data_IF_395753858249
#
_entry.id   IF_395753858249
#
_cell.length_a   1.000
_cell.length_b   1.000
_cell.length_c   1.000
_cell.angle_alpha   90.00
_cell.angle_beta   90.00
_cell.angle_gamma   90.00
#
_symmetry.space_group_name_H-M   'P 1'
#
loop_
_entity.id
_entity.type
_entity.pdbx_description
1 polymer ?
#
# COMPACT_ATOMS: atom_id res chain seq x y z
N UNK A 1 -19.74 9.02 -14.59
CA UNK A 1 -20.08 7.67 -14.43
C UNK A 1 -18.95 6.62 -14.53
N UNK A 2 -18.72 5.58 -14.01
CA UNK A 2 -17.67 4.78 -13.91
C UNK A 2 -17.95 3.35 -14.73
N UNK A 3 -17.62 2.90 -15.93
CA UNK A 3 -17.71 2.52 -17.30
C UNK A 3 -17.17 1.02 -16.65
N UNK A 4 -16.04 0.64 -15.89
CA UNK A 4 -15.81 -0.82 -14.86
C UNK A 4 -16.59 -1.22 -13.85
N UNK A 5 -17.09 -0.19 -13.30
CA UNK A 5 -17.88 -0.77 -12.14
C UNK A 5 -17.09 -0.81 -10.78
N UNK A 6 -17.24 -2.26 -10.02
CA UNK A 6 -16.69 -2.77 -9.00
C UNK A 6 -15.18 -3.15 -9.33
N UNK A 7 -14.76 -3.50 -10.32
CA UNK A 7 -13.20 -3.65 -11.21
C UNK A 7 -11.93 -2.72 -10.49
N UNK A 8 -12.52 -1.61 -10.45
CA UNK A 8 -11.74 0.13 -10.03
C UNK A 8 -12.16 0.75 -9.02
N UNK A 9 -13.63 0.18 -8.60
CA UNK A 9 -13.82 1.11 -7.37
C UNK A 9 -12.64 1.41 -5.78
N UNK A 10 -12.25 0.40 -5.52
CA UNK A 10 -11.12 1.07 -4.37
C UNK A 10 -9.93 1.64 -5.04
N UNK A 11 -9.52 1.63 -6.23
CA UNK A 11 -8.96 2.71 -6.89
C UNK A 11 -9.35 4.36 -7.02
N UNK A 12 -9.96 4.29 -8.00
CA UNK A 12 -11.37 5.52 -8.67
C UNK A 12 -12.18 6.38 -7.66
N UNK A 13 -12.70 5.64 -6.25
CA UNK A 13 -13.45 5.79 -5.81
C UNK A 13 -14.71 6.33 -6.58
N UNK A 14 -15.03 7.41 -5.76
CA UNK A 14 -16.46 7.86 -6.36
C UNK A 14 -17.12 9.45 -6.02
N UNK A 15 -17.47 9.80 -6.91
CA UNK A 15 -17.85 11.41 -6.36
C UNK A 15 -19.42 10.82 -5.70
N UNK A 16 -19.37 12.02 -5.04
CA UNK A 16 -21.07 12.08 -4.35
C UNK A 16 -21.70 13.69 -4.24
N UNK A 17 -22.72 13.81 -3.77
CA UNK A 17 -23.35 14.40 -3.31
C UNK A 17 -22.81 15.36 -2.49
N UNK A 18 -22.34 16.88 -2.62
CA UNK A 18 -21.64 17.69 -1.60
C UNK A 18 -22.72 17.78 -0.18
N UNK A 19 -22.10 17.53 0.85
CA UNK A 19 -22.37 17.66 2.21
C UNK A 19 -21.64 18.68 2.93
N UNK A 20 -22.17 19.51 3.91
CA UNK A 20 -21.16 19.93 4.76
C UNK A 20 -19.97 20.13 5.45
N UNK A 21 -19.87 18.76 5.61
CA UNK A 21 -18.41 18.52 5.81
C UNK A 21 -17.39 18.90 4.58
N UNK A 22 -17.94 18.97 3.70
CA UNK A 22 -16.80 18.52 2.34
C UNK A 22 -16.88 19.67 1.85
N UNK A 23 -17.62 20.98 1.95
CA UNK A 23 -17.94 22.67 2.16
C UNK A 23 -16.63 23.66 3.33
N UNK A 24 -16.54 22.62 4.69
CA UNK A 24 -15.46 23.16 5.41
C UNK A 24 -13.95 22.43 4.53
N UNK A 25 -13.83 21.64 3.89
CA UNK A 25 -12.43 21.68 2.86
C UNK A 25 -12.17 21.96 1.19
N UNK A 26 -13.19 22.77 0.93
CA UNK A 26 -13.15 23.33 -0.46
C UNK A 26 -13.13 24.84 -0.28
N UNK A 27 -12.89 25.42 -1.15
CA UNK A 27 -13.59 26.94 -1.88
C UNK A 27 -14.69 26.84 -1.78
N UNK A 28 -15.17 27.38 -0.95
CA UNK A 28 -16.92 27.75 -1.31
C UNK A 28 -17.25 28.65 -2.76
N UNK A 29 -16.25 29.97 -2.72
CA UNK A 29 -16.26 30.54 -4.12
C UNK A 29 -16.07 30.02 -5.22
N UNK A 30 -15.73 28.45 -5.64
CA UNK A 30 -15.63 27.74 -6.51
C UNK A 30 -16.31 26.65 -6.96
N UNK A 31 -17.11 26.20 -5.31
CA UNK A 31 -18.10 25.41 -5.05
C UNK A 31 -19.37 25.55 -5.36
N UNK A 32 -19.72 26.90 -5.31
CA UNK A 32 -20.87 27.37 -5.22
C UNK A 32 -21.91 27.13 -6.17
N UNK A 33 -21.95 26.58 -7.36
CA UNK A 33 -22.66 25.95 -8.22
C UNK A 33 -22.41 24.54 -8.58
N UNK A 34 -21.32 23.86 -7.77
CA UNK A 34 -21.20 22.06 -7.72
C UNK A 34 -21.65 21.47 -7.26
N UNK A 35 -22.46 20.13 -7.36
CA UNK A 35 -23.22 19.74 -6.76
C UNK A 35 -22.73 18.50 -6.49
N UNK A 36 -21.93 18.25 -7.20
CA UNK A 36 -20.65 16.97 -7.05
C UNK A 36 -19.50 16.70 -6.11
N UNK A 37 -18.91 16.13 -5.16
CA UNK A 37 -17.40 16.32 -4.88
C UNK A 37 -17.09 14.66 -5.12
N UNK A 38 -15.14 14.38 -5.10
CA UNK A 38 -14.64 13.08 -4.81
C UNK A 38 -14.81 12.61 -3.37
N UNK A 39 -15.65 11.31 -2.75
CA UNK A 39 -15.98 11.18 -1.74
C UNK A 39 -14.49 10.02 -1.31
N UNK A 40 -14.13 9.57 -2.42
CA UNK A 40 -12.84 8.31 -2.19
C UNK A 40 -12.01 8.05 -3.36
N UNK A 41 -10.51 7.36 -3.14
CA UNK A 41 -9.86 7.33 -3.93
C UNK A 41 -9.13 8.48 -4.66
N UNK A 42 -8.99 8.16 -6.07
CA UNK A 42 -8.41 8.93 -7.20
C UNK A 42 -9.44 10.60 -6.95
N UNK A 43 -10.65 9.92 -7.04
CA UNK A 43 -11.69 11.25 -6.72
C UNK A 43 -11.65 12.65 -5.81
N UNK A 44 -10.95 11.55 -5.10
CA UNK A 44 -10.90 12.74 -3.74
C UNK A 44 -9.81 13.43 -3.26
N UNK A 45 -8.70 12.12 -3.80
CA UNK A 45 -7.20 12.45 -3.12
C UNK A 45 -6.81 13.70 -4.62
N UNK A 46 -7.29 13.52 -5.92
CA UNK A 46 -6.83 14.74 -7.00
C UNK A 46 -8.41 15.40 -7.37
N UNK A 47 -9.01 15.73 -6.12
CA UNK A 47 -10.67 16.66 -6.62
C UNK A 47 -9.73 18.19 -7.22
N UNK A 48 -8.71 18.95 -6.47
CA UNK A 48 -8.46 20.01 -6.99
C UNK A 48 -8.18 19.87 -8.76
N UNK A 49 -7.43 18.88 -8.95
CA UNK A 49 -7.60 18.55 -10.50
C UNK A 49 -8.30 18.82 -10.90
N UNK A 50 -9.50 17.65 -10.55
CA UNK A 50 -10.53 17.15 -11.30
C UNK A 50 -11.47 18.05 -11.55
N UNK A 51 -11.39 18.94 -10.51
CA UNK A 51 -13.10 19.77 -10.44
C UNK A 51 -12.57 20.88 -11.37
N UNK A 52 -11.66 22.15 -11.67
CA UNK A 52 -11.79 22.73 -12.40
C UNK A 52 -11.70 24.14 -11.97
N UNK A 53 -12.44 25.01 -12.50
CA UNK A 53 -12.64 26.55 -12.18
C UNK A 53 -14.40 26.74 -12.20
N UNK A 54 -14.87 26.81 -11.36
CA UNK A 54 -16.32 27.65 -11.96
C UNK A 54 -16.31 28.64 -12.37
N UNK A 55 -16.59 29.51 -13.37
CA UNK A 55 -16.52 30.45 -14.05
C UNK A 55 -17.56 31.46 -13.07
N UNK A 56 -17.29 32.76 -13.23
CA UNK A 56 -18.14 33.81 -12.58
C UNK A 56 -18.47 34.82 -13.62
N UNK A 57 -19.63 35.37 -13.58
CA UNK A 57 -20.31 36.55 -13.94
C UNK A 57 -20.64 37.45 -12.88
N UNK A 58 -20.67 38.55 -13.47
CA UNK A 58 -20.96 39.96 -12.21
C UNK A 58 -21.44 40.54 -13.23
N UNK A 59 -23.27 40.38 -12.67
CA UNK A 59 -24.25 41.19 -13.40
C UNK A 59 -24.75 42.82 -12.68
N UNK A 60 -25.59 43.72 -12.85
CA UNK A 60 -25.78 44.64 -12.65
C UNK A 60 -27.30 44.09 -12.82
N UNK A 61 -28.15 44.00 -11.63
CA UNK A 61 -29.95 43.59 -11.86
C UNK A 61 -30.21 44.83 -11.42
N UNK A 62 -31.69 44.75 -11.85
CA UNK A 62 -32.83 45.67 -11.27
C UNK A 62 -33.47 45.54 -9.77
N UNK A 63 -34.19 46.57 -9.10
CA UNK A 63 -35.00 45.63 -8.08
C UNK A 63 -35.71 44.63 -7.93
N UNK A 64 -36.33 43.79 -9.18
CA UNK A 64 -36.34 42.74 -9.28
C UNK A 64 -35.72 41.59 -9.44
N UNK A 65 -34.44 41.50 -9.58
CA UNK A 65 -33.83 40.66 -9.79
C UNK A 65 -33.38 40.76 -11.26
N UNK A 66 -33.84 41.37 -12.45
CA UNK A 66 -33.52 41.37 -13.49
C UNK A 66 -32.08 41.37 -13.91
N UNK A 67 -30.91 40.88 -15.14
CA UNK A 67 -30.16 41.48 -15.60
C UNK A 67 -30.10 41.99 -16.22
N UNK A 68 -29.25 43.37 -16.06
CA UNK A 68 -29.72 44.86 -17.16
C UNK A 68 -28.03 44.41 -17.71
N UNK A 69 -27.00 44.65 -17.36
CA UNK A 69 -25.82 44.22 -17.70
C UNK A 69 -24.98 43.10 -17.17
N UNK A 70 -23.95 42.46 -17.72
CA UNK A 70 -22.79 41.62 -17.56
C UNK A 70 -21.67 43.06 -17.07
N UNK A 71 -21.13 43.01 -16.36
CA UNK A 71 -20.05 43.75 -15.65
C UNK A 71 -19.15 43.16 -15.98
N UNK A 72 -18.71 41.78 -16.02
CA UNK A 72 -17.07 41.17 -15.80
C UNK A 72 -18.11 39.72 -15.92
N UNK A 73 -17.24 39.31 -16.92
CA UNK A 73 -17.47 37.61 -17.03
C UNK A 73 -15.80 36.94 -17.14
N UNK A 74 -15.84 35.92 -16.32
CA UNK A 74 -14.87 34.69 -16.02
C UNK A 74 -15.15 33.60 -16.93
N UNK A 75 -14.45 33.09 -17.57
CA UNK A 75 -14.61 31.58 -18.35
C UNK A 75 -14.76 30.58 -17.18
N UNK A 76 -15.47 29.37 -16.93
CA UNK A 76 -14.67 28.83 -16.44
C UNK A 76 -13.22 27.89 -17.00
N UNK A 77 -13.07 26.80 -16.47
CA UNK A 77 -11.62 26.11 -16.83
C UNK A 77 -11.93 24.91 -16.49
N UNK A 78 -12.08 24.10 -16.98
CA UNK A 78 -12.45 22.73 -17.25
C UNK A 78 -11.18 21.72 -16.56
N UNK A 79 -11.81 21.09 -15.40
CA UNK A 79 -10.22 19.94 -14.51
C UNK A 79 -9.77 19.03 -15.70
N UNK A 80 -8.82 18.89 -15.25
CA UNK A 80 -7.59 17.86 -15.68
C UNK A 80 -7.84 16.69 -15.89
N UNK A 81 -7.74 15.90 -16.97
CA UNK A 81 -7.69 14.57 -17.32
C UNK A 81 -6.46 14.07 -16.58
N UNK A 82 -6.59 12.94 -15.91
CA UNK A 82 -5.76 11.87 -15.19
C UNK A 82 -5.35 11.04 -15.93
N UNK A 83 -4.08 10.51 -16.37
CA UNK A 83 -3.93 9.45 -16.64
C UNK A 83 -2.88 8.94 -15.54
N UNK A 84 -3.75 7.38 -15.32
CA UNK A 84 -3.06 6.44 -14.19
C UNK A 84 -1.82 5.83 -14.88
N UNK A 85 -1.09 4.76 -14.02
CA UNK A 85 -0.26 3.74 -14.62
C UNK A 85 -0.75 2.62 -14.50
N UNK A 86 -1.89 2.38 -14.06
CA UNK A 86 -3.02 0.90 -14.07
C UNK A 86 -3.34 0.86 -15.77
N UNK A 87 -2.92 -0.84 -15.70
CA UNK A 87 -3.36 -1.62 -16.98
C UNK A 87 -4.54 -2.24 -16.43
N UNK A 88 -5.41 -1.78 -17.29
CA UNK A 88 -6.71 -2.65 -17.54
C UNK A 88 -6.95 -3.80 -17.33
N UNK A 89 -5.72 -4.81 -18.34
CA UNK A 89 -5.38 -5.64 -18.30
C UNK A 89 -4.36 -6.69 -17.34
N UNK A 90 -3.76 -6.21 -16.66
CA UNK A 90 -3.41 -7.00 -15.58
C UNK A 90 -4.93 -6.69 -14.66
N UNK A 91 -5.68 -5.74 -14.29
CA UNK A 91 -6.36 -5.25 -12.91
C UNK A 91 -7.17 -6.37 -13.43
N UNK A 92 -7.64 -6.62 -14.55
CA UNK A 92 -8.67 -7.36 -14.84
C UNK A 92 -8.33 -8.88 -14.53
N UNK A 93 -7.23 -9.33 -15.16
CA UNK A 93 -6.36 -10.98 -14.64
C UNK A 93 -6.25 -10.96 -12.91
N UNK A 94 -5.69 -10.21 -12.26
CA UNK A 94 -5.98 -9.58 -10.73
C UNK A 94 -7.08 -10.20 -10.12
N UNK A 95 -8.20 -9.55 -10.87
CA UNK A 95 -9.32 -9.68 -10.12
C UNK A 95 -10.28 -10.98 -10.52
N UNK A 96 -9.63 -11.47 -11.62
CA UNK A 96 -10.07 -12.87 -12.15
C UNK A 96 -9.23 -13.73 -11.20
N UNK A 97 -8.02 -13.93 -11.48
CA UNK A 97 -7.61 -14.96 -10.36
C UNK A 97 -8.07 -15.26 -8.91
N UNK A 98 -8.53 -13.93 -8.30
CA UNK A 98 -9.26 -13.79 -7.14
C UNK A 98 -10.59 -14.89 -7.06
N UNK A 99 -11.06 -15.04 -8.13
CA UNK A 99 -12.61 -15.60 -8.54
C UNK A 99 -13.27 -14.75 -6.72
N UNK A 100 -14.27 -15.53 -6.37
CA UNK A 100 -15.17 -15.21 -5.26
C UNK A 100 -14.45 -14.96 -4.21
N UNK A 101 -13.09 -15.19 -3.76
CA UNK A 101 -12.61 -15.07 -2.88
C UNK A 101 -11.89 -13.89 -2.18
N UNK A 102 -12.47 -13.07 -1.07
CA UNK A 102 -11.90 -11.87 -0.07
C UNK A 102 -10.90 -11.90 -0.35
N UNK A 103 -9.87 -11.11 -1.06
CA UNK A 103 -8.58 -10.79 -1.05
C UNK A 103 -7.93 -9.23 -1.75
N UNK A 104 -6.26 -9.57 -1.78
CA UNK A 104 -6.31 -7.83 -2.32
C UNK A 104 -5.01 -9.07 -2.80
N UNK A 105 -4.72 -7.69 -3.95
CA UNK A 105 -3.64 -8.11 -4.73
C UNK A 105 -2.93 -6.45 -5.86
N UNK A 106 -1.52 -6.57 -5.63
CA UNK A 106 -1.48 -5.21 -5.65
C UNK A 106 0.46 -5.54 -6.41
N UNK A 107 0.49 -4.94 -7.98
CA UNK A 107 1.17 -5.28 -8.68
C UNK A 107 2.02 -3.93 -8.95
N UNK A 108 3.24 -3.81 -8.64
CA UNK A 108 3.86 -2.21 -8.56
C UNK A 108 5.36 -2.77 -9.98
N UNK A 109 5.58 -1.88 -11.06
CA UNK A 109 6.56 -1.73 -11.85
C UNK A 109 7.98 -1.24 -10.47
N UNK A 110 9.23 -2.23 -10.51
CA UNK A 110 10.32 -1.94 -9.44
C UNK A 110 11.37 -1.01 -10.41
N UNK A 111 10.57 -0.18 -11.59
CA UNK A 111 11.79 0.63 -12.31
C UNK A 111 11.42 1.99 -11.92
N UNK A 112 9.91 2.40 -11.34
CA UNK A 112 9.29 3.88 -11.22
C UNK A 112 8.21 3.73 -10.07
N UNK A 113 7.97 2.60 -9.54
CA UNK A 113 6.87 2.89 -8.67
C UNK A 113 5.59 2.75 -8.92
N UNK A 114 5.59 2.95 -10.24
CA UNK A 114 3.78 2.87 -11.01
C UNK A 114 3.09 1.93 -10.47
N UNK A 115 2.11 1.80 -10.15
CA UNK A 115 1.12 0.65 -9.52
C UNK A 115 0.46 0.18 -11.03
N UNK A 116 0.64 -1.04 -10.96
CA UNK A 116 -0.29 -1.26 -12.58
C UNK A 116 -1.33 -2.09 -12.29
N UNK A 117 -1.50 -2.33 -11.20
CA UNK A 117 -2.45 -3.07 -10.49
C UNK A 117 -2.64 -2.83 -9.08
N UNK A 118 -4.27 -3.12 -8.86
CA UNK A 118 -4.54 -2.55 -7.54
C UNK A 118 -6.10 -3.00 -7.21
N UNK A 119 -6.32 -4.64 -6.58
CA UNK A 119 -6.90 -4.85 -6.48
C UNK A 119 -7.71 -5.34 -5.31
N UNK A 120 -8.67 -5.15 -4.62
CA UNK A 120 -9.76 -5.18 -3.32
C UNK A 120 -10.43 -6.22 -3.42
N UNK A 121 -10.68 -7.17 -3.15
CA UNK A 121 -11.88 -7.89 -3.55
C UNK A 121 -12.90 -8.14 -1.60
N UNK A 122 -13.93 -8.21 -1.23
CA UNK A 122 -15.44 -7.89 -2.33
C UNK A 122 -15.27 -6.32 -2.71
N UNK A 123 -15.92 -6.13 -3.76
CA UNK A 123 -15.84 -4.38 -3.99
C UNK A 123 -17.28 -4.50 -4.00
N UNK A 124 -17.49 -3.20 -4.75
CA UNK A 124 -19.21 -2.59 -4.99
C UNK A 124 -19.07 -1.68 -6.12
N UNK A 125 -20.16 -1.32 -6.59
CA UNK A 125 -20.27 -0.88 -7.92
C UNK A 125 -20.14 1.27 -7.47
N UNK A 126 -19.14 1.85 -7.69
CA UNK A 126 -19.28 3.10 -7.38
C UNK A 126 -20.39 4.15 -8.29
N UNK A 127 -21.46 3.82 -9.10
CA UNK A 127 -22.27 4.29 -9.47
C UNK A 127 -23.53 4.49 -8.81
N UNK A 128 -23.89 3.29 -7.71
CA UNK A 128 -25.11 3.38 -6.54
C UNK A 128 -24.73 4.63 -6.01
N UNK A 129 -23.17 5.24 -5.48
CA UNK A 129 -23.20 6.77 -4.82
C UNK A 129 -23.24 7.96 -5.66
N UNK A 130 -22.97 8.08 -6.87
CA UNK A 130 -23.24 8.84 -7.67
C UNK A 130 -24.18 9.81 -7.70
N UNK A 131 -25.74 9.63 -7.50
CA UNK A 131 -26.96 10.14 -7.35
C UNK A 131 -27.63 10.42 -6.34
N UNK A 132 -26.62 9.58 -4.94
CA UNK A 132 -27.14 9.33 -3.91
C UNK A 132 -27.42 7.42 -3.55
N UNK A 133 -27.21 7.15 -2.52
CA UNK A 133 -27.46 6.06 -2.75
C UNK A 133 -28.92 5.24 -1.39
N UNK A 134 -29.49 4.76 -2.16
CA UNK A 134 -30.64 4.37 -1.22
C UNK A 134 -30.22 3.83 0.23
N UNK A 135 -31.40 3.96 1.32
CA UNK A 135 -30.89 4.16 2.67
C UNK A 135 -31.13 2.12 2.97
N UNK A 136 -31.74 1.71 1.67
CA UNK A 136 -31.50 0.39 2.10
C UNK A 136 -30.31 -0.38 1.06
N UNK A 137 -30.37 -0.25 0.01
CA UNK A 137 -28.97 -0.45 -0.82
C UNK A 137 -27.30 -0.17 0.53
N UNK A 138 -27.37 1.02 0.74
CA UNK A 138 -26.17 1.09 1.61
C UNK A 138 -25.70 0.53 2.74
N UNK A 139 -27.42 0.15 3.78
CA UNK A 139 -27.42 -0.93 4.70
C UNK A 139 -26.77 -2.46 4.09
N UNK A 140 -27.45 -2.76 3.00
CA UNK A 140 -27.25 -3.87 2.52
C UNK A 140 -25.87 -3.87 1.92
N UNK A 141 -25.15 -3.06 1.52
CA UNK A 141 -23.40 -3.19 1.18
C UNK A 141 -22.87 -3.01 2.88
N UNK A 142 -22.75 -1.85 3.66
CA UNK A 142 -22.41 -1.89 5.07
C UNK A 142 -22.34 -3.24 5.64
N UNK A 143 -23.29 -4.45 5.48
CA UNK A 143 -23.90 -5.64 5.73
C UNK A 143 -23.01 -6.83 5.07
N UNK A 144 -22.96 -6.49 4.04
CA UNK A 144 -22.47 -7.57 3.03
C UNK A 144 -21.11 -8.49 4.11
N UNK A 145 -21.22 -9.42 3.65
CA UNK A 145 -20.25 -10.27 3.87
C UNK A 145 -18.67 -9.63 3.23
N UNK A 146 -17.74 -9.98 4.03
CA UNK A 146 -16.71 -9.81 3.15
C UNK A 146 -16.53 -7.93 3.48
N UNK A 147 -17.18 -7.02 3.88
CA UNK A 147 -16.80 -6.23 4.15
C UNK A 147 -16.43 -5.29 2.80
N UNK A 148 -17.32 -4.82 1.67
CA UNK A 148 -17.37 -4.42 0.21
C UNK A 148 -16.47 -3.13 0.16
N UNK A 149 -16.96 -2.22 1.16
CA UNK A 149 -16.34 -0.87 1.41
C UNK A 149 -14.78 -1.27 1.81
N UNK A 150 -14.50 -2.26 2.50
CA UNK A 150 -12.85 -2.00 3.03
C UNK A 150 -11.74 -2.34 1.74
N UNK A 151 -11.34 -1.60 1.67
CA UNK A 151 -9.78 -1.16 0.73
C UNK A 151 -9.04 -2.14 1.33
N UNK A 152 -8.88 -3.10 1.01
CA UNK A 152 -7.50 -4.25 1.78
C UNK A 152 -6.43 -3.79 1.17
N UNK A 153 -5.97 -3.66 0.18
CA UNK A 153 -4.87 -3.33 -0.35
C UNK A 153 -4.36 -2.35 0.17
N UNK A 154 -4.92 -0.89 0.83
CA UNK A 154 -4.49 0.28 1.46
C UNK A 154 -4.80 0.54 3.17
N UNK A 155 -5.41 -0.70 3.81
CA UNK A 155 -6.32 -0.29 5.23
C UNK A 155 -6.58 -1.88 5.72
N UNK A 156 -6.04 -2.87 4.98
CA UNK A 156 -6.05 -3.92 5.50
C UNK A 156 -4.69 -4.16 6.35
N UNK A 157 -4.51 -4.81 7.50
CA UNK A 157 -2.72 -5.05 8.27
C UNK A 157 -3.12 -6.55 8.65
N UNK A 158 -2.42 -6.82 7.80
CA UNK A 158 -1.93 -8.53 7.57
C UNK A 158 -0.31 -8.83 8.29
N UNK A 159 -0.42 -10.22 9.27
CA UNK A 159 1.18 -10.54 9.76
C UNK A 159 1.72 -11.39 8.12
N UNK A 160 2.71 -10.53 8.31
CA UNK A 160 3.46 -11.20 6.42
C UNK A 160 3.78 -12.24 6.45
N UNK A 161 3.78 -12.96 7.51
CA UNK A 161 4.29 -14.18 7.66
C UNK A 161 6.07 -14.68 6.90
N UNK A 162 5.91 -15.83 6.33
CA UNK A 162 7.42 -15.99 5.69
C UNK A 162 7.92 -15.15 4.01
N UNK A 163 6.84 -14.31 4.47
CA UNK A 163 7.65 -13.25 2.93
C UNK A 163 8.27 -11.72 3.44
N UNK A 164 8.44 -12.03 4.73
CA UNK A 164 9.42 -10.80 5.62
C UNK A 164 11.15 -11.50 5.60
N UNK A 165 11.31 -12.61 5.38
CA UNK A 165 12.50 -13.79 5.46
C UNK A 165 13.45 -13.17 4.38
N UNK A 166 13.31 -12.85 3.41
CA UNK A 166 14.25 -12.27 2.45
C UNK A 166 14.94 -10.86 2.92
N UNK A 167 13.80 -9.66 3.52
CA UNK A 167 14.39 -9.12 4.23
C UNK A 167 14.87 -8.66 5.27
N UNK A 168 15.06 -9.73 6.44
CA UNK A 168 15.13 -10.35 7.41
C UNK A 168 16.69 -11.19 6.94
N UNK A 169 17.07 -11.69 6.28
CA UNK A 169 18.15 -12.69 5.56
C UNK A 169 19.18 -11.49 4.53
N UNK A 170 18.28 -10.48 4.34
CA UNK A 170 19.21 -9.11 3.98
C UNK A 170 19.80 -8.47 4.98
N UNK A 171 18.93 -8.32 6.14
CA UNK A 171 19.77 -7.39 7.50
C UNK A 171 20.60 -8.13 7.47
N UNK A 172 20.38 -9.35 7.88
CA UNK A 172 21.17 -10.42 7.71
C UNK A 172 23.12 -10.11 7.82
N UNK A 173 22.79 -10.48 6.38
CA UNK A 173 23.94 -10.27 5.63
C UNK A 173 24.70 -8.56 5.52
N UNK A 174 23.50 -7.72 5.19
CA UNK A 174 24.25 -6.37 5.21
C UNK A 174 24.79 -5.97 6.22
N UNK A 175 24.35 -6.03 7.32
CA UNK A 175 24.60 -6.15 8.71
C UNK A 175 26.58 -6.62 9.69
N UNK A 176 26.72 -7.95 8.53
CA UNK A 176 27.75 -8.99 8.66
C UNK A 176 27.10 -9.75 10.07
N UNK A 177 25.76 -10.24 10.40
CA UNK A 177 25.16 -11.52 11.49
C UNK A 177 25.93 -12.97 10.65
N UNK A 178 25.50 -12.89 9.49
CA UNK A 178 25.91 -13.92 8.86
C UNK A 178 26.50 -13.57 7.63
N UNK A 179 27.24 -14.64 6.73
CA UNK A 179 27.63 -14.72 5.18
C UNK A 179 26.81 -15.97 4.42
N UNK A 180 27.17 -15.99 2.73
CA UNK A 180 26.49 -16.77 2.49
C UNK A 180 26.65 -18.59 2.72
N UNK A 181 27.86 -18.43 3.12
CA UNK A 181 28.91 -20.06 3.46
C UNK A 181 27.86 -20.15 4.67
N UNK A 182 28.01 -19.31 6.16
CA UNK A 182 27.50 -19.72 7.57
C UNK A 182 26.45 -20.51 7.27
N UNK A 183 26.28 -22.01 7.80
CA UNK A 183 25.15 -23.19 8.10
C UNK A 183 24.71 -23.15 9.41
N UNK A 184 23.40 -23.20 9.32
CA UNK A 184 22.57 -23.50 10.47
C UNK A 184 21.86 -25.09 10.50
N UNK A 185 22.09 -25.88 11.97
CA UNK A 185 21.41 -27.33 11.74
C UNK A 185 19.72 -26.84 12.16
N UNK A 186 19.08 -27.30 11.35
CA UNK A 186 17.27 -27.71 11.37
C UNK A 186 17.48 -28.61 11.77
N UNK A 187 16.92 -28.82 12.68
CA UNK A 187 16.30 -29.63 13.79
C UNK A 187 14.56 -29.94 13.58
N UNK A 188 14.28 -28.97 13.63
CA UNK A 188 12.53 -28.95 13.57
C UNK A 188 12.02 -28.17 14.80
N UNK A 189 13.02 -27.97 15.73
CA UNK A 189 12.50 -27.22 17.08
C UNK A 189 13.81 -26.24 17.42
N UNK A 190 13.35 -25.19 17.75
CA UNK A 190 14.14 -24.53 18.18
C UNK A 190 13.92 -23.88 20.14
N UNK A 191 14.98 -24.20 20.76
CA UNK A 191 14.72 -23.94 21.95
C UNK A 191 15.33 -22.07 22.55
N UNK A 192 14.65 -21.76 23.14
CA UNK A 192 14.97 -20.85 24.12
C UNK A 192 16.08 -20.92 25.18
N UNK A 193 16.83 -20.48 25.67
CA UNK A 193 17.81 -20.57 27.54
C UNK A 193 16.57 -20.42 28.20
N UNK A 194 16.69 -21.40 29.02
CA UNK A 194 15.20 -21.70 29.97
C UNK A 194 13.91 -21.72 29.65
N UNK A 195 13.90 -21.91 28.63
CA UNK A 195 12.24 -21.64 27.99
C UNK A 195 12.02 -23.58 27.57
N UNK A 196 11.03 -24.13 28.17
CA UNK A 196 11.07 -25.65 27.75
C UNK A 196 10.05 -25.76 26.84
N UNK A 197 9.18 -24.83 25.99
CA UNK A 197 8.54 -25.29 24.68
C UNK A 197 8.93 -24.28 23.90
N UNK A 198 9.45 -25.29 22.80
CA UNK A 198 9.92 -25.30 21.22
C UNK A 198 9.24 -24.18 20.60
N UNK A 199 9.82 -23.66 19.69
CA UNK A 199 9.37 -23.04 18.33
C UNK A 199 9.36 -24.08 17.60
N UNK A 200 8.56 -24.09 16.61
CA UNK A 200 8.71 -25.10 15.68
C UNK A 200 8.70 -24.74 14.35
N UNK A 201 9.77 -25.30 13.52
CA UNK A 201 9.61 -25.31 12.19
C UNK A 201 7.94 -25.97 11.76
N UNK A 202 8.06 -25.73 10.29
CA UNK A 202 6.80 -26.09 9.66
C UNK A 202 7.02 -27.82 9.16
N UNK A 203 8.27 -28.45 8.96
CA UNK A 203 8.88 -29.67 8.87
C UNK A 203 9.42 -30.02 10.29
N UNK A 204 9.01 -31.15 10.88
CA UNK A 204 8.93 -31.88 11.99
C UNK A 204 10.40 -32.47 12.30
N UNK A 205 10.79 -32.60 11.12
CA UNK A 205 11.90 -33.46 11.05
C UNK A 205 13.36 -32.37 11.14
N UNK A 206 12.97 -31.14 10.66
CA UNK A 206 13.62 -30.08 10.27
C UNK A 206 14.59 -30.25 8.55
N UNK A 207 15.14 -29.58 8.60
CA UNK A 207 15.71 -29.39 7.14
C UNK A 207 17.38 -29.91 6.99
N UNK A 208 18.11 -30.06 7.88
CA UNK A 208 19.38 -30.59 8.26
C UNK A 208 20.25 -29.73 8.24
N UNK A 209 21.64 -29.92 7.48
CA UNK A 209 22.16 -27.84 7.69
C UNK A 209 21.60 -27.12 6.51
N UNK A 210 21.69 -26.50 6.38
CA UNK A 210 21.09 -24.98 5.76
C UNK A 210 21.62 -23.69 5.64
N UNK A 211 22.01 -22.93 4.74
CA UNK A 211 22.43 -21.53 4.61
C UNK A 211 21.49 -21.03 4.27
N UNK A 212 21.66 -19.34 3.89
CA UNK A 212 20.66 -18.44 3.94
C UNK A 212 19.73 -18.85 1.85
N UNK A 213 20.56 -19.62 1.62
CA UNK A 213 19.86 -19.74 0.17
C UNK A 213 18.37 -20.89 0.63
N UNK A 214 18.99 -21.97 1.36
CA UNK A 214 17.82 -23.60 1.57
C UNK A 214 17.27 -22.56 2.60
N UNK A 215 17.26 -22.09 3.35
CA UNK A 215 16.73 -21.63 4.52
C UNK A 215 15.37 -20.19 3.38
N UNK A 216 15.77 -19.18 2.94
CA UNK A 216 15.22 -18.98 1.81
C UNK A 216 14.18 -19.99 0.93
N UNK A 217 14.63 -20.72 -0.40
CA UNK A 217 13.97 -21.46 -1.23
C UNK A 217 13.03 -22.80 -0.50
N UNK A 218 13.19 -23.16 0.85
CA UNK A 218 12.50 -23.91 1.35
C UNK A 218 11.80 -23.10 2.87
N UNK A 219 11.84 -21.87 3.25
CA UNK A 219 11.46 -21.46 4.28
C UNK A 219 11.23 -22.14 5.51
N UNK A 220 12.99 -22.04 5.80
CA UNK A 220 13.26 -22.36 7.42
C UNK A 220 13.11 -21.17 8.73
N UNK A 221 12.08 -21.57 9.24
CA UNK A 221 11.80 -21.13 10.47
C UNK A 221 12.85 -21.47 11.58
N UNK A 222 13.75 -22.28 11.69
CA UNK A 222 14.70 -22.57 12.43
C UNK A 222 15.60 -21.68 12.45
N UNK A 223 15.86 -21.53 11.36
CA UNK A 223 17.10 -20.98 10.91
C UNK A 223 16.94 -18.82 10.96
N UNK A 224 15.62 -18.46 10.32
CA UNK A 224 15.31 -17.06 10.91
C UNK A 224 14.91 -16.92 12.43
N UNK A 225 14.80 -18.07 12.90
CA UNK A 225 14.26 -18.12 14.99
C UNK A 225 16.09 -17.18 15.39
N UNK A 226 17.28 -17.62 14.67
CA UNK A 226 18.77 -18.16 15.16
C UNK A 226 18.34 -16.46 14.68
N UNK A 227 18.98 -16.10 13.32
CA UNK A 227 18.84 -14.75 13.12
C UNK A 227 17.97 -14.06 13.21
N UNK A 228 17.22 -13.78 14.05
CA UNK A 228 16.46 -12.94 13.83
C UNK A 228 17.08 -12.82 15.99
N UNK A 229 17.30 -13.72 16.60
CA UNK A 229 18.39 -13.22 18.11
C UNK A 229 19.35 -12.56 17.69
N UNK A 230 20.60 -13.31 16.92
CA UNK A 230 21.75 -12.74 16.38
C UNK A 230 21.85 -11.08 16.12
N UNK A 231 20.44 -10.52 14.94
CA UNK A 231 20.28 -9.72 14.85
C UNK A 231 19.61 -8.40 16.15
N UNK A 232 19.44 -8.75 17.17
CA UNK A 232 18.35 -8.34 17.69
C UNK A 232 17.08 -7.31 17.03
N UNK A 233 15.90 -7.05 18.19
CA UNK A 233 14.68 -6.55 17.44
C UNK A 233 15.08 -5.44 16.99
N UNK A 234 16.05 -4.52 17.45
CA UNK A 234 16.08 -3.22 17.39
C UNK A 234 16.88 -3.16 15.78
N UNK A 235 17.92 -3.59 15.72
CA UNK A 235 18.66 -3.78 14.22
C UNK A 235 17.91 -4.10 13.42
N UNK A 236 16.84 -5.19 13.41
CA UNK A 236 15.94 -5.52 12.48
C UNK A 236 14.84 -4.83 12.07
N UNK A 237 14.13 -3.70 13.58
CA UNK A 237 13.32 -3.09 13.09
C UNK A 237 13.89 -1.75 12.55
N UNK A 238 15.22 -1.58 12.60
CA UNK A 238 16.00 0.10 11.78
C UNK A 238 16.07 -0.39 10.68
N UNK A 239 17.01 -1.67 10.10
CA UNK A 239 17.10 -2.45 8.60
C UNK A 239 15.77 -2.28 8.11
N UNK A 240 14.50 -2.76 8.82
CA UNK A 240 13.32 -3.31 7.51
C UNK A 240 12.60 -1.97 7.58
N UNK A 241 12.40 -0.99 8.52
CA UNK A 241 12.21 0.28 8.20
C UNK A 241 12.42 1.01 7.27
N UNK A 242 13.62 0.68 6.59
CA UNK A 242 14.22 1.56 5.42
C UNK A 242 13.72 1.07 3.92
N UNK A 243 12.83 -0.12 4.04
CA UNK A 243 12.30 -0.81 2.91
C UNK A 243 10.84 -0.36 3.15
N UNK A 244 10.05 0.81 3.97
CA UNK A 244 8.97 1.12 4.33
C UNK A 244 7.87 0.72 5.26
N UNK A 245 8.39 -0.39 5.82
CA UNK A 245 7.38 -1.00 6.84
C UNK A 245 7.38 -0.42 8.09
N UNK A 246 6.23 -0.09 8.41
CA UNK A 246 5.74 0.41 9.99
C UNK A 246 5.11 1.97 9.60
N UNK A 247 5.57 2.37 8.35
CA UNK A 247 4.89 3.99 7.79
C UNK A 247 4.13 3.70 6.57
N UNK A 248 3.34 4.81 6.44
CA UNK A 248 2.53 4.91 5.38
C UNK A 248 3.21 4.64 3.47
N UNK A 249 3.39 4.25 2.69
CA UNK A 249 4.05 4.15 1.57
C UNK A 249 3.85 5.52 0.95
N UNK A 250 2.77 5.89 1.29
CA UNK A 250 3.07 7.37 0.46
C UNK A 250 2.07 7.20 -0.84
N UNK A 251 1.66 6.45 -1.22
CA UNK A 251 0.56 6.26 -2.55
C UNK A 251 0.15 7.01 -2.31
N UNK A 252 -0.61 7.56 -4.21
CA UNK A 252 -1.62 8.71 -3.51
C UNK A 252 -3.12 8.64 -3.75
N UNK A 253 -3.66 8.01 -2.91
CA UNK A 253 -4.37 7.74 -1.72
C UNK A 253 -4.67 8.46 -0.65
N UNK A 254 -6.14 8.37 -0.18
CA UNK A 254 -5.79 8.90 1.88
C UNK A 254 -6.34 7.30 2.60
N UNK A 255 -6.07 7.96 3.70
CA UNK A 255 -5.99 6.97 4.57
C UNK A 255 -5.14 5.73 4.72
N UNK A 256 -4.38 5.64 4.10
CA UNK A 256 -3.17 4.45 4.09
C UNK A 256 -2.98 4.18 5.88
N UNK A 257 -2.96 2.57 6.11
CA UNK A 257 -2.83 2.18 7.57
C UNK A 257 -1.20 2.03 7.19
N UNK A 258 -0.27 2.52 8.56
CA UNK A 258 1.24 2.37 8.54
C UNK A 258 1.32 1.10 8.54
N UNK A 259 0.62 0.31 9.34
CA UNK A 259 1.24 -0.69 9.87
C UNK A 259 1.55 -0.94 11.15
N UNK A 260 2.46 -2.00 11.38
CA UNK A 260 3.32 -1.99 12.96
C UNK A 260 4.35 -3.05 12.42
N UNK A 261 5.95 -2.42 12.45
CA UNK A 261 7.44 -2.54 12.20
C UNK A 261 7.95 -2.65 13.84
N UNK A 262 7.41 -3.95 14.87
CA UNK A 262 7.50 -3.67 16.26
C UNK A 262 9.07 -3.35 16.48
N UNK A 263 9.18 -2.87 17.69
CA UNK A 263 10.37 -2.44 18.46
C UNK A 263 10.48 -2.71 19.83
N UNK A 264 11.14 -2.58 20.77
CA UNK A 264 11.66 -2.23 21.74
C UNK A 264 10.62 -1.04 22.23
N UNK A 265 11.06 0.21 21.70
CA UNK A 265 9.94 0.96 22.02
C UNK A 265 8.89 1.31 21.64
N UNK A 266 8.36 0.84 20.12
CA UNK A 266 6.65 0.67 20.10
C UNK A 266 6.24 0.03 21.08
N UNK A 267 6.86 -1.08 21.95
CA UNK A 267 6.27 -2.13 22.72
C UNK A 267 5.67 -1.32 23.83
N UNK A 268 7.25 -0.71 24.72
CA UNK A 268 6.76 0.17 25.77
C UNK A 268 5.58 0.71 25.51
N UNK A 269 5.23 2.11 24.34
CA UNK A 269 4.68 3.07 24.03
C UNK A 269 3.01 2.23 24.18
N UNK A 270 2.69 0.98 23.50
CA UNK A 270 1.84 0.49 23.09
C UNK A 270 1.20 0.04 24.66
N UNK A 271 1.53 -0.92 25.40
CA UNK A 271 1.74 -1.51 26.42
C UNK A 271 1.90 -1.30 28.39
N UNK A 272 2.90 -0.87 27.90
CA UNK A 272 4.09 -0.37 29.00
C UNK A 272 4.83 -1.69 29.26
N UNK A 273 5.46 -2.34 28.66
CA UNK A 273 5.65 -3.63 29.01
C UNK A 273 6.87 -3.74 28.20
N UNK A 274 7.78 -4.51 28.81
CA UNK A 274 9.33 -5.10 28.07
C UNK A 274 9.09 -5.76 26.88
N UNK A 275 10.32 -5.32 25.95
CA UNK A 275 10.48 -6.66 25.07
C UNK A 275 10.68 -8.03 25.58
N UNK A 276 10.53 -9.03 24.95
CA UNK A 276 10.88 -10.64 25.39
C UNK A 276 11.18 -11.52 24.11
N UNK A 277 12.58 -11.71 24.40
CA UNK A 277 13.72 -12.68 23.18
C UNK A 277 12.41 -13.49 22.27
N UNK A 278 11.76 -14.28 23.17
CA UNK A 278 10.73 -15.04 22.50
C UNK A 278 9.76 -14.17 21.38
N UNK A 279 9.76 -12.73 21.48
CA UNK A 279 8.71 -11.69 20.64
C UNK A 279 9.64 -11.97 19.62
N UNK A 280 11.25 -11.38 19.65
CA UNK A 280 12.27 -11.41 18.77
C UNK A 280 12.05 -12.61 17.54
N UNK A 281 11.86 -13.98 18.03
CA UNK A 281 11.56 -15.00 17.07
C UNK A 281 10.41 -15.24 16.28
N UNK A 282 9.31 -14.93 16.92
CA UNK A 282 8.40 -14.22 16.21
C UNK A 282 8.34 -13.47 15.19
N UNK A 283 8.85 -12.48 15.62
CA UNK A 283 9.13 -10.99 14.62
C UNK A 283 9.49 -11.73 13.22
N UNK A 284 10.78 -11.98 13.96
CA UNK A 284 11.95 -12.65 12.38
C UNK A 284 11.34 -13.57 11.19
N UNK A 285 10.21 -14.03 11.55
CA UNK A 285 9.08 -15.38 10.75
C UNK A 285 7.93 -14.33 10.45
N UNK A 286 7.81 -12.92 10.75
CA UNK A 286 6.90 -11.99 10.23
C UNK A 286 5.55 -11.99 11.11
N UNK A 287 5.52 -12.94 11.95
CA UNK A 287 4.29 -12.93 13.06
C UNK A 287 4.46 -12.11 14.10
N UNK A 288 3.35 -12.37 15.08
CA UNK A 288 2.99 -11.13 16.46
C UNK A 288 3.08 -10.14 16.38
N UNK A 289 3.34 -9.13 16.43
CA UNK A 289 2.95 -8.07 15.89
C UNK A 289 3.38 -7.15 15.01
N UNK A 290 4.34 -7.72 14.17
CA UNK A 290 4.75 -7.49 12.74
C UNK A 290 2.58 -7.44 12.19
N UNK A 291 2.72 -5.89 11.49
CA UNK A 291 1.32 -6.20 10.86
C UNK A 291 1.93 -5.04 9.25
N UNK A 292 1.47 -5.38 8.24
CA UNK A 292 1.68 -4.94 7.31
C UNK A 292 1.03 -4.82 6.30
N UNK A 293 0.48 -3.83 5.31
CA UNK A 293 -0.47 -3.31 3.60
C UNK A 293 -0.48 -3.98 3.17
N UNK A 294 -0.66 -4.87 2.37
CA UNK A 294 -0.28 -5.18 0.66
C UNK A 294 0.20 -4.59 -0.39
N UNK A 295 0.09 -3.35 -0.18
CA UNK A 295 0.74 -1.70 -0.27
C UNK A 295 2.14 -1.73 -0.34
N UNK A 296 2.41 -1.78 1.26
CA UNK A 296 4.02 -1.84 1.83
C UNK A 296 4.79 -3.12 1.79
N UNK A 297 4.28 -4.21 1.30
CA UNK A 297 4.72 -5.14 1.02
C UNK A 297 4.82 -5.72 -0.37
N UNK A 298 4.26 -5.16 -1.46
CA UNK A 298 4.45 -5.20 -2.60
C UNK A 298 6.03 -4.13 -3.17
N UNK A 299 5.57 -2.70 -2.35
CA UNK A 299 6.37 -1.73 -2.13
C UNK A 299 8.29 -2.66 -2.02
N UNK A 300 8.21 -2.74 -0.61
CA UNK A 300 9.34 -3.70 -0.21
C UNK A 300 9.99 -4.33 -1.33
N UNK A 301 9.26 -5.39 -1.85
CA UNK A 301 9.18 -6.16 -3.38
C UNK A 301 9.89 -5.81 -3.91
N UNK A 302 9.20 -4.62 -4.49
CA UNK A 302 9.76 -3.94 -5.73
C UNK A 302 11.30 -3.50 -5.27
N UNK A 303 11.05 -2.62 -4.08
CA UNK A 303 12.55 -2.29 -4.11
C UNK A 303 14.03 -3.49 -3.90
N UNK A 304 13.26 -4.06 -3.62
CA UNK A 304 14.42 -5.45 -3.09
C UNK A 304 14.56 -6.23 -4.41
N UNK A 305 13.49 -6.08 -5.27
CA UNK A 305 14.23 -6.65 -6.69
C UNK A 305 14.82 -5.80 -7.45
N UNK A 306 14.68 -4.23 -7.59
CA UNK A 306 15.35 -3.46 -7.96
C UNK A 306 17.31 -2.97 -7.62
N UNK A 307 17.54 -3.45 -6.44
CA UNK A 307 18.52 -3.63 -5.70
C UNK A 307 18.34 -2.14 -5.17
N UNK A 308 17.74 -1.83 -4.21
CA UNK A 308 17.64 -0.48 -2.91
C UNK A 308 16.69 0.25 -3.41
N UNK A 309 16.52 0.79 -5.03
CA UNK A 309 15.92 2.73 -4.65
C UNK A 309 14.33 1.73 -4.43
N UNK A 310 13.96 2.31 -3.55
CA UNK A 310 12.56 2.65 -3.30
C UNK A 310 12.00 3.66 -3.26
N UNK A 311 10.90 3.47 -4.66
CA UNK A 311 10.07 4.39 -5.19
C UNK A 311 9.04 4.36 -4.06
N UNK A 312 8.14 6.22 -4.17
CA UNK A 312 7.10 6.01 -3.31
C UNK A 312 6.03 5.65 -4.40
N UNK A 313 5.18 4.80 -4.09
CA UNK A 313 4.46 3.60 -4.90
C UNK A 313 3.10 5.40 -5.84
N UNK A 314 3.14 5.08 -7.33
CA UNK A 314 2.12 6.08 -7.47
C UNK A 314 0.82 5.34 -8.72
N UNK A 315 -0.14 6.10 -8.29
CA UNK A 315 -1.18 6.19 -9.20
C UNK A 315 -1.45 6.82 -10.47
N UNK A 316 -0.90 8.00 -10.49
CA UNK A 316 -1.01 9.00 -11.36
C UNK A 316 0.34 9.15 -11.90
N UNK A 317 0.22 8.60 -13.37
CA UNK A 317 1.44 8.96 -14.51
C UNK A 317 1.43 9.86 -14.90
N UNK A 318 0.33 10.61 -15.92
CA UNK A 318 0.37 11.55 -16.24
C UNK A 318 -0.66 12.53 -15.97
N UNK A 319 -0.82 13.56 -16.63
CA UNK A 319 -1.52 14.87 -16.73
C UNK A 319 -1.91 15.57 -17.76
N UNK A 320 -3.21 15.98 -18.40
CA UNK A 320 -3.43 16.82 -19.11
C UNK A 320 -4.48 17.43 -19.00
N UNK A 321 -4.75 18.75 -19.36
CA UNK A 321 -5.62 19.81 -19.53
C UNK A 321 -7.03 19.33 -20.32
N UNK A 322 -7.64 20.04 -20.53
CA UNK A 322 -8.46 19.17 -21.61
C UNK A 322 -8.67 20.59 -22.66
N UNK A 323 -8.17 20.23 -24.00
CA UNK A 323 -8.30 21.43 -25.12
C UNK A 323 -6.73 21.96 -25.68
N UNK A 324 -5.82 21.28 -24.70
CA UNK A 324 -4.45 21.11 -24.88
C UNK A 324 -4.28 20.45 -25.80
N UNK A 325 -3.58 20.55 -27.03
CA UNK A 325 -3.00 19.76 -28.21
C UNK A 325 -1.49 19.48 -27.66
N UNK A 326 -1.17 20.09 -26.67
CA UNK A 326 0.49 19.58 -25.52
C UNK A 326 0.27 17.89 -25.03
N UNK A 327 1.30 17.76 -25.32
CA UNK A 327 1.69 15.93 -24.91
C UNK A 327 1.16 16.20 -23.32
N UNK A 328 0.91 15.24 -22.64
CA UNK A 328 0.47 14.70 -21.42
C UNK A 328 1.71 15.24 -20.38
N UNK A 329 1.76 16.06 -19.26
CA UNK A 329 2.58 15.96 -18.31
C UNK A 329 3.00 15.00 -17.63
N UNK A 330 4.24 13.81 -17.71
CA UNK A 330 4.27 12.74 -17.09
C UNK A 330 4.53 13.55 -15.69
N UNK A 331 4.85 12.63 -14.42
CA UNK A 331 4.82 13.16 -13.26
C UNK A 331 6.12 12.22 -12.61
N UNK A 332 7.26 12.59 -12.53
CA UNK A 332 8.46 12.10 -12.28
C UNK A 332 8.30 11.64 -10.90
N UNK A 333 9.26 10.07 -10.68
CA UNK A 333 8.79 9.49 -9.52
C UNK A 333 9.40 9.76 -8.61
N UNK A 334 9.38 9.88 -7.86
CA UNK A 334 10.26 9.93 -6.20
C UNK A 334 10.83 8.96 -5.72
N UNK A 335 12.18 9.16 -5.39
CA UNK A 335 12.62 8.08 -5.04
C UNK A 335 14.07 8.16 -3.78
N UNK A 336 14.07 7.55 -3.03
CA UNK A 336 14.95 6.64 -1.55
C UNK A 336 15.64 5.78 -1.90
N UNK A 337 16.75 5.68 -1.77
CA UNK A 337 17.74 5.00 -1.78
C UNK A 337 18.32 4.15 -0.30
N UNK A 338 17.80 2.53 -0.25
CA UNK A 338 18.40 1.86 0.83
C UNK A 338 19.29 1.88 0.83
N UNK A 339 20.42 2.15 2.16
CA UNK A 339 21.97 1.68 1.76
C UNK A 339 22.15 0.17 1.67
N UNK A 340 23.29 0.50 0.34
CA UNK A 340 23.79 -0.90 0.47
C UNK A 340 24.76 -1.06 0.80
N UNK A 341 25.49 -1.84 1.58
CA UNK A 341 26.54 -2.03 1.90
C UNK A 341 27.59 -3.22 0.86
N UNK A 342 26.94 -3.87 1.10
CA UNK A 342 27.43 -4.82 -0.47
C UNK A 342 26.35 -5.33 -1.65
N UNK A 343 26.66 -5.17 -2.86
CA UNK A 343 25.47 -5.61 -3.99
C UNK A 343 25.16 -7.21 -4.03
N UNK A 344 26.27 -8.06 -3.44
CA UNK A 344 26.74 -8.99 -3.43
C UNK A 344 25.28 -9.58 -2.54
N UNK A 345 25.05 -8.93 -1.61
CA UNK A 345 24.03 -9.52 -0.26
C UNK A 345 22.72 -9.52 -0.93
N UNK A 346 22.11 -8.63 -1.28
CA UNK A 346 20.90 -8.52 -2.53
C UNK A 346 21.19 -9.37 -3.59
N UNK A 347 22.18 -10.22 -4.20
CA UNK A 347 21.88 -10.90 -5.29
C UNK A 347 22.10 -12.43 -4.85
N UNK A 348 22.23 -12.22 -3.27
CA UNK A 348 22.21 -13.92 -2.51
C UNK A 348 20.60 -14.25 -2.44
N UNK A 349 19.80 -12.81 -1.79
CA UNK A 349 18.79 -13.20 -1.58
C UNK A 349 17.59 -13.19 -2.75
N UNK A 350 18.14 -12.69 -3.89
CA UNK A 350 17.27 -12.74 -5.20
C UNK A 350 17.09 -14.17 -5.53
N UNK A 351 18.62 -14.97 -5.42
CA UNK A 351 18.72 -15.81 -5.69
C UNK A 351 18.13 -16.79 -4.94
N UNK A 352 17.79 -16.70 -3.55
CA UNK A 352 17.12 -17.52 -2.62
C UNK A 352 16.05 -17.58 -2.77
N UNK A 353 15.62 -16.56 -3.03
CA UNK A 353 14.08 -16.35 -3.63
C UNK A 353 13.55 -16.98 -5.27
N UNK A 354 14.26 -16.97 -5.94
CA UNK A 354 14.40 -17.48 -7.56
C UNK A 354 14.20 -18.94 -7.06
N UNK A 355 14.91 -19.64 -6.25
CA UNK A 355 14.68 -21.19 -5.79
C UNK A 355 13.66 -21.68 -5.71
N UNK A 356 12.63 -20.64 -4.93
CA UNK A 356 11.27 -20.80 -4.83
C UNK A 356 10.46 -21.58 -5.16
N UNK A 357 10.83 -21.15 -6.84
CA UNK A 357 9.89 -21.43 -8.31
C UNK A 357 10.49 -22.51 -9.12
#
# INVERSE_FOLDING_TARGET
YYPRGDLLTHVLGYVGRLDVDDLNRVDEGNYRGTTHIGKSGIERYYEDLLHGRSGIEKVETNAQGRTLKVLEREAPVHGTDLILALDVRVQQAAWDALGERPGAVVAIDPRDGSVIAMVSKPAFDPNLFVHGIGAQAYRDILSAPGRPLFNRTLLGGYEPGSTIKPFVGLAGLELGVINDEDEVFSGGEYYLPNVSRPYRDWKRGGHGSVNIYAALEQSVNTFFYQLALDLGIDRMHDYLAQFGFGAPSGLDLLGENSGVLPSRQWKRGQFGQPWYPGETIIAGIGQGFNVVTPVQLANATATLANGGTRFQPRLLYASKRPGNEQAAKEHAPVAQQVPVADELNWDIVREGMRRVV
#
